data_IF_689286231736
#
_entry.id   IF_689286231736
#
_cell.length_a   1.000
_cell.length_b   1.000
_cell.length_c   1.000
_cell.angle_alpha   90.00
_cell.angle_beta   90.00
_cell.angle_gamma   90.00
#
_symmetry.space_group_name_H-M   'P 1'
#
loop_
_entity.id
_entity.type
_entity.pdbx_description
1 polymer ?
#
# COMPACT_ATOMS: atom_id res chain seq x y z
N UNK A 1 -11.33 -5.13 12.94
CA UNK A 1 -10.26 -5.48 13.25
C UNK A 1 -10.39 -3.93 12.93
N UNK A 2 -9.90 -3.27 13.88
CA UNK A 2 -10.74 -1.57 13.91
C UNK A 2 -9.15 -0.74 14.10
N UNK A 3 -9.01 0.18 13.05
CA UNK A 3 -8.42 1.26 13.21
C UNK A 3 -8.01 1.75 14.84
N UNK A 4 -6.98 1.86 14.93
CA UNK A 4 -6.58 2.39 16.72
C UNK A 4 -5.01 3.64 16.68
N UNK A 5 -5.67 4.81 16.31
CA UNK A 5 -5.19 5.85 16.46
C UNK A 5 -3.92 6.05 17.86
N UNK A 6 -3.14 5.79 17.64
CA UNK A 6 -2.09 6.28 18.78
C UNK A 6 -1.29 7.72 18.33
N UNK A 7 -1.21 8.44 19.15
CA UNK A 7 -0.13 9.76 19.28
C UNK A 7 -0.30 10.00 20.63
N UNK A 8 0.81 11.13 20.94
CA UNK A 8 1.24 11.68 22.50
C UNK A 8 0.35 12.90 22.83
N UNK A 9 -0.46 12.92 21.81
CA UNK A 9 -1.28 14.21 21.67
C UNK A 9 -2.47 14.13 21.14
N UNK A 10 -3.41 15.29 21.41
CA UNK A 10 -4.89 15.53 21.03
C UNK A 10 -5.06 16.39 19.46
N UNK A 11 -6.29 16.23 18.95
CA UNK A 11 -6.36 17.10 18.30
C UNK A 11 -6.76 18.99 18.80
N UNK A 12 -6.19 19.87 18.23
CA UNK A 12 -6.16 21.36 18.85
C UNK A 12 -6.23 22.41 18.03
N UNK A 13 -6.75 23.75 18.05
CA UNK A 13 -6.80 24.68 17.04
C UNK A 13 -8.02 24.16 16.66
N UNK A 14 -8.40 24.28 15.08
CA UNK A 14 -9.53 24.21 13.92
C UNK A 14 -9.39 22.77 13.58
N UNK A 15 -8.20 21.88 13.93
CA UNK A 15 -8.10 20.24 13.79
C UNK A 15 -9.52 19.36 14.31
N UNK A 16 -10.41 20.27 15.49
CA UNK A 16 -11.22 19.07 15.96
C UNK A 16 -12.57 19.47 15.16
N UNK A 17 -12.80 20.56 15.25
CA UNK A 17 -14.18 21.29 13.58
C UNK A 17 -13.82 20.45 12.49
N UNK A 18 -12.57 20.41 11.78
CA UNK A 18 -12.55 19.91 10.73
C UNK A 18 -12.80 18.86 10.60
N UNK A 19 -12.20 17.36 11.39
CA UNK A 19 -12.48 16.45 11.57
C UNK A 19 -13.91 16.44 11.69
N UNK A 20 -14.59 16.48 12.99
CA UNK A 20 -16.26 16.42 12.77
C UNK A 20 -16.53 16.68 11.60
N UNK A 21 -16.36 17.71 10.69
CA UNK A 21 -17.02 18.07 9.16
C UNK A 21 -17.37 16.89 8.36
N UNK A 22 -15.78 16.73 7.98
CA UNK A 22 -15.22 15.51 7.01
C UNK A 22 -15.97 14.64 7.50
N UNK A 23 -15.89 14.31 8.59
CA UNK A 23 -16.57 12.46 9.22
C UNK A 23 -18.28 13.07 8.84
N UNK A 24 -18.83 13.75 9.39
CA UNK A 24 -19.78 13.87 9.03
C UNK A 24 -20.16 13.73 7.27
N UNK A 25 -19.22 14.49 6.51
CA UNK A 25 -19.42 14.30 5.23
C UNK A 25 -19.49 12.83 4.27
N UNK A 26 -18.46 12.33 5.32
CA UNK A 26 -18.27 10.72 4.69
C UNK A 26 -19.63 9.82 5.18
N UNK A 27 -20.00 9.95 6.18
CA UNK A 27 -21.09 9.02 6.72
C UNK A 27 -22.63 9.88 6.15
N UNK A 28 -22.58 11.40 5.46
CA UNK A 28 -23.46 11.66 4.61
C UNK A 28 -23.34 11.12 3.56
N UNK A 29 -22.38 10.22 2.71
CA UNK A 29 -22.41 9.96 1.21
C UNK A 29 -21.52 10.95 0.91
N UNK A 30 -21.16 11.74 0.85
CA UNK A 30 -20.41 12.71 0.13
C UNK A 30 -18.97 12.20 -0.34
N UNK A 31 -19.11 12.12 -1.74
CA UNK A 31 -18.03 11.70 -2.92
C UNK A 31 -16.62 12.30 -2.53
N UNK A 32 -16.62 14.10 -2.62
CA UNK A 32 -15.91 14.95 -2.99
C UNK A 32 -16.01 15.39 -2.04
N UNK A 33 -14.60 16.16 -0.89
CA UNK A 33 -14.13 17.11 0.05
C UNK A 33 -13.31 17.71 0.13
N UNK A 34 -13.08 18.63 0.17
CA UNK A 34 -11.63 19.42 0.67
C UNK A 34 -11.64 19.78 1.89
N UNK A 35 -10.37 19.44 2.60
CA UNK A 35 -9.31 19.74 3.57
C UNK A 35 -8.41 21.25 3.44
N UNK A 36 -9.17 22.16 3.36
CA UNK A 36 -8.58 23.63 3.48
C UNK A 36 -7.11 23.86 4.67
N UNK A 37 -6.42 23.29 4.32
CA UNK A 37 -5.59 23.09 5.41
C UNK A 37 -4.16 23.79 5.15
N UNK A 38 -3.72 24.88 6.03
CA UNK A 38 -2.65 25.38 6.03
C UNK A 38 -1.31 24.73 6.45
N UNK A 39 -0.43 25.35 5.43
CA UNK A 39 1.28 24.72 6.34
C UNK A 39 1.55 24.31 7.51
N UNK A 40 1.98 23.47 8.26
CA UNK A 40 1.82 23.49 9.35
C UNK A 40 0.87 23.36 10.40
N UNK A 41 -0.70 22.87 9.93
CA UNK A 41 -1.27 22.81 10.75
C UNK A 41 -1.55 21.28 11.09
N UNK A 42 -0.85 20.36 10.98
CA UNK A 42 -0.93 18.84 11.25
C UNK A 42 -1.95 18.31 10.58
N UNK A 43 -1.60 18.56 9.09
CA UNK A 43 -3.24 18.27 8.25
C UNK A 43 -3.02 16.19 7.89
N UNK A 44 -1.72 15.58 8.05
CA UNK A 44 -1.94 14.14 8.48
C UNK A 44 -2.34 13.78 9.65
N UNK A 45 -2.21 14.65 10.68
CA UNK A 45 -2.59 13.99 12.25
C UNK A 45 -4.39 14.09 11.98
N UNK A 46 -4.95 15.52 11.19
CA UNK A 46 -6.08 15.55 10.78
C UNK A 46 -7.24 14.28 10.15
N UNK A 47 -6.08 13.59 9.18
CA UNK A 47 -6.62 12.49 8.22
C UNK A 47 -6.39 11.40 9.07
N UNK A 48 -5.45 11.20 10.21
CA UNK A 48 -5.24 10.00 10.72
C UNK A 48 -6.69 9.95 11.52
N UNK A 49 -6.97 10.91 12.04
CA UNK A 49 -8.44 11.06 12.77
C UNK A 49 -9.76 10.58 11.87
N UNK A 50 -9.88 11.00 10.96
CA UNK A 50 -10.68 11.03 9.77
C UNK A 50 -10.48 9.49 9.49
N UNK A 51 -9.68 8.65 9.61
CA UNK A 51 -9.64 7.45 9.24
C UNK A 51 -9.97 6.68 10.79
N UNK A 52 -9.47 7.02 11.42
CA UNK A 52 -10.11 6.50 13.17
C UNK A 52 -11.73 6.05 12.84
N UNK A 53 -11.67 7.52 12.82
CA UNK A 53 -13.77 7.84 13.08
C UNK A 53 -14.39 6.93 12.07
N UNK A 54 -14.06 6.87 10.68
CA UNK A 54 -14.53 6.46 9.44
C UNK A 54 -14.68 4.82 9.70
N UNK A 55 -13.50 4.33 9.93
CA UNK A 55 -13.17 3.03 10.05
C UNK A 55 -13.08 1.89 8.66
N UNK A 56 -12.43 3.02 7.63
CA UNK A 56 -12.51 2.45 6.60
C UNK A 56 -10.94 2.18 5.86
N UNK A 57 -10.56 1.01 5.32
CA UNK A 57 -9.54 1.29 4.18
C UNK A 57 -9.17 2.51 3.27
N UNK A 58 -7.90 2.59 3.44
CA UNK A 58 -8.09 3.97 2.98
C UNK A 58 -6.50 4.02 1.57
N UNK A 59 -6.52 5.11 0.62
CA UNK A 59 -5.99 5.06 -0.12
C UNK A 59 -5.36 6.29 -0.27
N UNK A 60 -3.99 6.60 0.36
CA UNK A 60 -3.50 7.87 0.29
C UNK A 60 -2.53 8.15 -0.83
N UNK A 61 -2.91 9.14 -1.73
CA UNK A 61 -1.94 9.85 -2.81
C UNK A 61 -1.00 10.21 -2.50
N UNK A 62 0.03 10.31 -2.79
CA UNK A 62 1.12 11.31 -3.03
C UNK A 62 1.91 11.89 -4.18
N UNK A 63 2.50 12.82 -5.16
CA UNK A 63 2.63 13.04 -6.15
C UNK A 63 3.98 12.84 -6.45
N UNK A 64 5.03 12.27 -5.79
CA UNK A 64 6.49 12.33 -4.93
C UNK A 64 6.77 10.88 -4.19
N UNK A 65 7.87 10.33 -4.30
CA UNK A 65 8.18 8.91 -3.70
C UNK A 65 8.71 9.92 -1.86
N UNK A 66 9.36 11.18 -2.50
CA UNK A 66 9.82 11.41 -0.76
C UNK A 66 8.71 11.84 0.09
N UNK A 67 7.42 12.19 -0.49
CA UNK A 67 6.11 12.98 0.37
C UNK A 67 5.77 11.07 0.90
N UNK A 68 5.83 10.38 -0.33
CA UNK A 68 5.17 9.20 0.02
C UNK A 68 5.37 8.69 0.92
N UNK A 69 6.92 8.59 1.02
CA UNK A 69 7.65 7.64 2.79
C UNK A 69 7.57 8.69 3.89
N UNK A 70 7.28 10.15 3.61
CA UNK A 70 7.13 11.05 4.77
C UNK A 70 6.04 10.06 4.95
N UNK A 71 4.81 10.39 4.58
CA UNK A 71 3.40 9.84 5.11
C UNK A 71 3.65 8.28 5.44
N UNK A 72 3.82 7.59 4.80
CA UNK A 72 4.33 6.59 4.95
C UNK A 72 4.71 6.03 6.85
N UNK A 73 6.24 6.88 6.84
CA UNK A 73 6.62 6.86 8.21
C UNK A 73 5.67 7.32 9.48
N UNK A 74 4.79 8.61 9.42
CA UNK A 74 4.19 9.30 10.15
C UNK A 74 2.92 8.27 10.41
N UNK A 75 2.64 7.60 9.13
CA UNK A 75 0.84 6.67 9.25
C UNK A 75 1.27 5.48 10.19
N UNK A 76 2.71 5.15 9.90
CA UNK A 76 3.60 3.71 10.80
C UNK A 76 3.44 4.34 12.43
N UNK A 77 3.58 5.17 12.67
CA UNK A 77 3.91 6.33 14.03
C UNK A 77 2.43 6.29 14.30
N UNK A 78 1.41 6.82 13.78
CA UNK A 78 0.29 6.96 14.00
C UNK A 78 -1.30 5.58 14.18
N UNK A 79 -0.33 4.79 13.57
CA UNK A 79 -0.64 3.24 13.59
C UNK A 79 -0.41 2.23 13.59
N UNK A 80 0.46 1.67 14.76
CA UNK A 80 1.38 0.95 15.01
C UNK A 80 0.84 -0.97 14.99
N UNK A 81 -0.74 -0.86 15.23
CA UNK A 81 -1.14 -2.36 15.30
C UNK A 81 -2.28 -2.58 13.61
N UNK A 82 -2.10 -1.79 13.30
CA UNK A 82 -2.56 -1.73 12.14
C UNK A 82 -2.07 -2.06 10.48
N UNK A 83 -2.13 -2.63 9.66
CA UNK A 83 -1.53 -2.86 8.38
C UNK A 83 -1.45 -1.06 7.64
N UNK A 84 -0.23 -0.74 8.29
CA UNK A 84 0.25 0.72 7.00
C UNK A 84 1.17 -0.07 5.74
N UNK A 85 0.50 0.50 4.89
CA UNK A 85 1.74 -0.61 3.69
C UNK A 85 2.24 0.65 2.61
N UNK A 86 3.01 0.51 1.61
CA UNK A 86 3.91 1.31 0.97
C UNK A 86 3.59 1.20 -0.62
N UNK A 87 2.47 1.58 -1.43
CA UNK A 87 3.09 1.01 -2.76
C UNK A 87 3.16 2.44 -3.60
N UNK A 88 4.51 1.97 -4.19
CA UNK A 88 5.34 3.21 -5.11
C UNK A 88 5.70 2.23 -6.47
N UNK A 89 6.29 2.60 -7.46
CA UNK A 89 7.33 2.02 -8.14
C UNK A 89 8.62 1.70 -7.63
N UNK A 90 8.33 0.65 -7.84
CA UNK A 90 9.51 -0.74 -7.34
C UNK A 90 10.92 -0.77 -8.35
N UNK A 91 10.79 0.51 -9.30
CA UNK A 91 11.75 0.85 -10.42
C UNK A 91 12.89 1.49 -9.56
N UNK A 92 13.94 1.23 -9.45
CA UNK A 92 15.24 2.33 -8.93
C UNK A 92 15.76 3.20 -10.50
N UNK A 93 15.60 2.36 -11.40
CA UNK A 93 15.83 2.68 -12.58
C UNK A 93 15.07 2.69 -13.89
N UNK A 94 14.35 3.73 -14.22
CA UNK A 94 13.18 2.91 -15.56
C UNK A 94 13.82 3.78 -16.80
N UNK A 95 14.13 2.90 -17.85
CA UNK A 95 13.85 3.65 -19.33
C UNK A 95 12.99 3.02 -19.73
N UNK A 96 11.89 3.48 -20.76
CA UNK A 96 10.97 2.61 -21.29
C UNK A 96 11.65 2.89 -22.96
N UNK A 97 10.99 1.61 -22.99
CA UNK A 97 10.99 1.24 -25.13
C UNK A 97 10.43 2.34 -25.63
N UNK A 98 11.18 3.11 -26.54
CA UNK A 98 11.05 4.06 -27.50
C UNK A 98 11.94 4.15 -28.95
N UNK A 99 10.66 4.53 -29.49
CA UNK A 99 11.81 5.01 -31.01
C UNK A 99 11.62 6.49 -30.91
N UNK A 100 12.40 6.96 -31.49
CA UNK A 100 13.17 8.25 -31.83
C UNK A 100 12.76 8.47 -33.52
N UNK A 101 11.99 8.92 -34.22
CA UNK A 101 11.85 8.64 -35.64
C UNK A 101 12.73 9.67 -36.39
N UNK A 102 13.07 10.88 -35.82
CA UNK A 102 13.55 12.15 -35.98
C UNK A 102 15.15 11.54 -36.33
N UNK A 103 15.95 10.67 -35.33
CA UNK A 103 17.14 10.01 -35.51
C UNK A 103 17.28 8.97 -36.07
N UNK A 104 15.82 7.76 -36.50
CA UNK A 104 16.48 6.65 -36.58
C UNK A 104 16.55 5.73 -35.37
N UNK A 105 16.38 6.37 -34.34
CA UNK A 105 16.99 5.48 -32.97
C UNK A 105 15.96 4.92 -32.26
N UNK A 106 16.38 3.47 -32.40
CA UNK A 106 15.07 2.87 -30.84
C UNK A 106 16.07 2.71 -29.75
N UNK A 107 15.33 2.37 -28.85
CA UNK A 107 15.61 2.82 -27.47
C UNK A 107 15.34 1.39 -26.80
N UNK A 108 15.97 1.01 -26.20
CA UNK A 108 15.58 -0.50 -25.84
C UNK A 108 15.40 -0.08 -24.17
N UNK A 109 14.60 -0.97 -23.80
CA UNK A 109 14.20 -1.27 -22.46
C UNK A 109 15.38 -1.44 -21.40
N UNK A 110 15.36 -0.43 -20.43
CA UNK A 110 16.20 -0.96 -18.96
C UNK A 110 15.68 -0.46 -17.77
N UNK A 111 15.90 -1.28 -17.46
CA UNK A 111 14.97 -1.44 -15.98
C UNK A 111 16.09 -2.35 -14.84
N UNK A 112 15.96 -1.28 -13.46
CA UNK A 112 16.79 -1.60 -12.17
C UNK A 112 15.68 -1.94 -11.12
N UNK A 113 15.40 -2.78 -10.93
CA UNK A 113 14.04 -2.80 -9.51
C UNK A 113 14.64 -3.48 -7.84
N UNK A 114 13.97 -2.30 -7.24
CA UNK A 114 14.47 -2.50 -6.04
C UNK A 114 13.44 -3.79 -5.15
N UNK A 115 14.19 -5.14 -4.92
CA UNK A 115 13.15 -5.84 -4.64
C UNK A 115 12.83 -5.73 -3.03
N UNK A 116 13.09 -4.34 -2.18
CA UNK A 116 12.46 -4.24 -0.70
C UNK A 116 11.37 -3.30 -1.29
N UNK A 117 11.31 -2.86 -2.25
CA UNK A 117 9.99 -2.22 -2.78
C UNK A 117 8.87 -3.14 -3.30
N UNK A 118 9.45 -3.67 -3.88
CA UNK A 118 9.06 -5.31 -4.35
C UNK A 118 7.93 -5.75 -3.69
N UNK A 119 8.52 -6.36 -2.39
CA UNK A 119 7.64 -6.86 -1.00
C UNK A 119 7.17 -6.08 -0.35
N UNK A 120 7.23 -4.54 -0.24
CA UNK A 120 6.29 -3.71 0.11
C UNK A 120 5.14 -3.60 -0.87
N UNK A 121 5.07 -3.40 -1.91
CA UNK A 121 3.90 -3.79 -2.88
C UNK A 121 3.27 -5.16 -2.87
N UNK A 122 3.64 -6.15 -2.64
CA UNK A 122 3.48 -7.86 -2.44
C UNK A 122 2.81 -7.73 -1.11
N UNK A 123 3.25 -6.83 0.03
CA UNK A 123 2.83 -6.85 0.99
C UNK A 123 1.22 -5.97 1.40
N UNK A 124 1.40 -4.74 0.57
CA UNK A 124 0.10 -4.04 -0.14
C UNK A 124 -1.27 -4.81 -0.15
N UNK A 125 -0.88 -5.61 -1.29
CA UNK A 125 -1.99 -6.57 -1.83
C UNK A 125 -2.17 -7.50 -1.32
N UNK A 126 -1.36 -8.42 0.10
CA UNK A 126 -1.72 -9.10 1.16
C UNK A 126 -2.52 -8.79 1.90
N UNK A 127 -2.09 -7.52 2.20
CA UNK A 127 -2.96 -6.77 3.56
C UNK A 127 -4.87 -6.16 2.80
N UNK A 128 -4.82 -6.08 1.94
CA UNK A 128 -6.35 -5.42 1.37
C UNK A 128 -7.30 -7.24 1.15
N UNK A 129 -6.33 -8.16 1.03
CA UNK A 129 -7.05 -9.53 0.89
C UNK A 129 -7.64 -9.99 2.06
N UNK A 130 -6.23 -9.56 3.44
CA UNK A 130 -6.32 -10.37 4.42
C UNK A 130 -7.20 -9.71 5.65
N UNK A 131 -7.52 -8.37 5.57
CA UNK A 131 -7.84 -7.68 6.90
C UNK A 131 -8.49 -6.17 6.23
N UNK A 132 -9.02 -5.97 7.00
CA UNK A 132 -10.01 -4.29 6.13
C UNK A 132 -9.48 -3.24 7.12
N UNK A 133 -8.26 -2.75 8.31
CA UNK A 133 -8.09 -1.94 9.05
C UNK A 133 -6.29 -1.66 7.74
N UNK A 134 -6.42 -1.14 6.86
CA UNK A 134 -5.51 -0.96 6.10
C UNK A 134 -5.43 0.21 5.65
N UNK A 135 -4.47 0.84 5.19
CA UNK A 135 -4.03 1.99 4.67
C UNK A 135 -2.78 2.04 3.87
N UNK A 136 -2.90 2.23 2.46
CA UNK A 136 -1.83 2.44 1.73
C UNK A 136 -1.59 3.60 1.24
N UNK A 137 -0.47 4.01 1.29
CA UNK A 137 0.61 5.10 0.72
C UNK A 137 1.12 5.11 -0.77
N UNK A 138 0.27 5.56 -1.52
CA UNK A 138 0.97 5.40 -2.94
C UNK A 138 1.43 6.36 -3.91
N UNK A 139 2.12 6.13 -4.59
CA UNK A 139 2.90 6.79 -5.54
C UNK A 139 1.01 7.01 -6.81
N UNK A 140 1.33 7.41 -8.12
CA UNK A 140 0.73 7.06 -9.13
C UNK A 140 0.78 5.93 -9.69
N UNK A 141 1.58 4.89 -9.02
CA UNK A 141 1.74 3.54 -9.28
C UNK A 141 0.36 2.64 -9.11
N UNK A 142 0.08 3.43 -8.42
CA UNK A 142 -1.83 2.63 -7.96
C UNK A 142 -2.69 2.93 -9.05
N UNK A 143 -2.92 3.49 -10.36
CA UNK A 143 -3.72 3.34 -11.10
C UNK A 143 -2.53 2.80 -12.41
N UNK A 144 -1.53 1.81 -12.34
CA UNK A 144 -0.99 1.23 -13.40
C UNK A 144 -1.43 -0.51 -13.06
N UNK A 145 -2.07 -1.01 -14.48
CA UNK A 145 -2.08 -2.55 -14.31
C UNK A 145 -1.30 -3.42 -13.34
N UNK A 146 -2.19 -4.27 -12.74
CA UNK A 146 -1.99 -5.13 -11.74
C UNK A 146 -2.81 -6.45 -12.40
N UNK A 147 -2.28 -7.63 -11.66
CA UNK A 147 -3.36 -8.93 -11.97
C UNK A 147 -4.64 -8.80 -11.48
N UNK A 148 -5.36 -9.74 -11.89
CA UNK A 148 -6.84 -9.53 -11.29
C UNK A 148 -6.92 -10.08 -9.78
N UNK A 149 -7.30 -9.61 -8.90
CA UNK A 149 -7.85 -9.77 -7.77
C UNK A 149 -8.30 -11.12 -7.42
N UNK A 150 -8.84 -11.75 -8.36
CA UNK A 150 -10.05 -12.24 -8.27
C UNK A 150 -8.64 -13.74 -8.39
N UNK A 151 -7.96 -13.68 -9.46
CA UNK A 151 -6.78 -14.96 -9.98
C UNK A 151 -5.50 -14.83 -8.28
N UNK A 152 -5.15 -14.08 -7.59
CA UNK A 152 -4.83 -13.69 -6.21
C UNK A 152 -5.05 -14.94 -5.76
N UNK A 153 -6.25 -14.88 -5.21
CA UNK A 153 -7.04 -15.36 -4.00
C UNK A 153 -6.75 -16.77 -4.66
N UNK A 154 -7.06 -17.32 -5.84
CA UNK A 154 -6.83 -18.94 -5.81
C UNK A 154 -5.45 -19.42 -5.90
N UNK A 155 -4.22 -18.38 -5.37
CA UNK A 155 -2.94 -18.79 -5.36
C UNK A 155 -2.89 -18.70 -4.27
N UNK A 156 -3.57 -18.11 -2.78
CA UNK A 156 -3.19 -18.59 -2.10
C UNK A 156 -2.77 -19.81 -1.14
N UNK A 157 -2.22 -19.82 -0.32
CA UNK A 157 -1.75 -21.29 0.15
C UNK A 157 -2.48 -21.33 1.76
N UNK A 158 -3.40 -21.16 1.94
CA UNK A 158 -3.81 -22.04 3.53
C UNK A 158 -3.47 -23.28 4.38
N UNK A 159 -2.28 -23.11 5.36
CA UNK A 159 -2.04 -23.96 6.34
C UNK A 159 -2.25 -23.60 7.50
N UNK A 160 -3.07 -24.37 8.35
CA UNK A 160 -3.37 -24.48 9.66
C UNK A 160 -2.48 -25.84 10.40
N UNK A 161 -2.69 -24.84 11.80
CA UNK A 161 -1.78 -26.31 12.93
C UNK A 161 -2.95 -26.97 13.11
N UNK A 162 -2.37 -28.24 12.64
CA UNK A 162 -2.89 -29.67 12.88
C UNK A 162 -3.67 -30.12 11.39
N UNK A 163 -3.40 -29.24 10.59
CA UNK A 163 -3.92 -29.84 9.31
C UNK A 163 -2.69 -30.93 8.84
N UNK A 164 -3.66 -31.85 7.88
CA UNK A 164 -3.13 -33.11 6.92
C UNK A 164 -2.46 -32.37 5.58
N UNK A 165 -1.11 -31.93 5.50
CA UNK A 165 -0.47 -31.98 4.24
C UNK A 165 -0.01 -32.80 3.23
N UNK A 166 0.14 -32.83 2.36
CA UNK A 166 0.87 -33.80 1.46
C UNK A 166 1.97 -33.07 1.32
N UNK A 167 3.52 -33.09 1.75
CA UNK A 167 4.61 -32.25 1.25
C UNK A 167 4.68 -31.97 0.00
N UNK A 168 5.08 -32.87 -1.21
CA UNK A 168 4.98 -32.99 -2.35
C UNK A 168 3.79 -32.24 -3.06
N UNK A 169 2.65 -32.11 -2.58
CA UNK A 169 1.57 -31.33 -3.00
C UNK A 169 1.89 -29.69 -2.76
N UNK A 170 2.53 -29.57 -1.63
CA UNK A 170 2.33 -27.77 -0.91
C UNK A 170 3.14 -27.46 -1.53
N UNK A 171 4.78 -28.25 -2.27
CA UNK A 171 5.56 -27.70 -2.66
C UNK A 171 4.99 -27.78 -4.38
N UNK A 172 4.68 -28.37 -5.14
CA UNK A 172 3.80 -28.30 -6.41
C UNK A 172 2.85 -26.82 -6.31
N UNK A 173 1.76 -26.62 -5.16
CA UNK A 173 1.35 -25.38 -5.08
C UNK A 173 1.92 -24.08 -4.99
N UNK A 174 2.83 -23.98 -4.45
CA UNK A 174 4.58 -23.03 -4.06
C UNK A 174 4.98 -22.78 -5.31
N UNK A 175 5.26 -23.72 -6.19
CA UNK A 175 6.28 -23.34 -7.22
C UNK A 175 4.90 -22.63 -8.74
N UNK A 176 3.68 -23.24 -8.21
CA UNK A 176 2.83 -22.49 -9.11
C UNK A 176 2.16 -21.41 -8.73
N UNK A 177 2.57 -20.93 -7.46
CA UNK A 177 2.31 -19.78 -6.71
C UNK A 177 3.75 -18.51 -6.97
N UNK A 178 4.51 -19.31 -7.95
CA UNK A 178 5.80 -18.36 -8.32
C UNK A 178 6.82 -18.60 -7.36
N UNK A 179 6.56 -19.45 -6.54
CA UNK A 179 8.00 -19.37 -5.25
C UNK A 179 9.24 -20.35 -5.91
N UNK A 180 10.54 -20.08 -6.07
CA UNK A 180 11.34 -20.79 -6.94
C UNK A 180 12.25 -21.75 -5.36
N UNK A 181 12.10 -22.87 -6.06
CA UNK A 181 13.12 -23.61 -4.71
C UNK A 181 14.46 -23.39 -4.92
N UNK A 182 14.85 -23.04 -3.62
CA UNK A 182 16.33 -23.19 -3.79
C UNK A 182 17.28 -23.34 -2.11
N UNK A 183 18.02 -24.92 -2.67
CA UNK A 183 18.08 -25.57 -1.19
C UNK A 183 19.49 -24.65 -1.11
N UNK A 184 20.27 -23.40 -1.63
CA UNK A 184 21.66 -23.19 -1.25
C UNK A 184 21.08 -22.01 -0.64
N UNK A 185 20.57 -21.18 -0.92
CA UNK A 185 20.03 -19.85 -0.24
C UNK A 185 19.04 -19.86 0.10
N UNK A 186 18.10 -19.56 1.16
CA UNK A 186 17.55 -18.58 1.68
C UNK A 186 16.87 -17.73 1.29
N UNK A 187 16.15 -17.16 0.13
CA UNK A 187 15.85 -15.90 0.23
C UNK A 187 14.29 -15.48 -0.05
N UNK A 188 13.69 -14.36 -0.19
CA UNK A 188 12.14 -14.03 -0.13
C UNK A 188 12.44 -14.62 -1.95
N UNK A 189 10.83 -15.02 -2.13
CA UNK A 189 10.62 -15.69 -3.24
C UNK A 189 9.14 -15.26 -3.59
#
# INVERSE_FOLDING_TARGET
MDFKLQAPYIPTGDQPEAIKELVEGVNKGYRDQVLLGATGTGKTFTMANIIQNTQMPALIMAHNKTLAAQLYAEFKEFFPDNAVEYFVSYYDYYQPEAYVPRHDLFIEKETDINEEIDRMRLSATMSLMSRKDVIIVASVSCIYGLGNPENYGNVVVNLDIGGIYRRNALLRQLIESQYQRNDMELKPG
#
